data_IF_768679901696
#
_entry.id   IF_768679901696
#
_cell.length_a   1.000
_cell.length_b   1.000
_cell.length_c   1.000
_cell.angle_alpha   90.00
_cell.angle_beta   90.00
_cell.angle_gamma   90.00
#
_symmetry.space_group_name_H-M   'P 1'
#
loop_
_entity.id
_entity.type
_entity.pdbx_description
1 polymer ?
#
# COMPACT_ATOMS: atom_id res chain seq x y z
N UNK A 1 10.42 2.15 3.76
CA UNK A 1 9.42 2.70 2.97
C UNK A 1 9.87 1.85 1.30
N UNK A 2 9.00 1.59 0.35
CA UNK A 2 8.88 1.23 -0.97
C UNK A 2 8.17 2.43 -1.75
N UNK A 3 8.60 2.59 -2.79
CA UNK A 3 7.55 2.76 -3.58
C UNK A 3 6.79 1.82 -4.59
N UNK A 4 5.71 1.75 -4.73
CA UNK A 4 5.01 0.37 -5.85
C UNK A 4 4.17 1.23 -6.36
N UNK A 5 3.72 0.74 -8.06
CA UNK A 5 3.04 1.13 -8.26
C UNK A 5 1.80 -0.14 -8.91
N UNK A 6 0.52 0.48 -9.60
CA UNK A 6 0.10 -0.20 -9.86
C UNK A 6 -1.07 -0.27 -10.73
N UNK A 7 -2.00 -1.37 -11.38
CA UNK A 7 -2.63 -0.82 -12.43
C UNK A 7 -3.96 0.03 -11.84
N UNK A 8 -4.43 0.90 -12.51
CA UNK A 8 -5.73 1.39 -11.99
C UNK A 8 -6.80 0.88 -11.37
N UNK A 9 -6.87 -0.39 -12.45
CA UNK A 9 -8.74 -1.42 -12.19
C UNK A 9 -7.81 -1.91 -10.77
N UNK A 10 -6.65 -1.94 -10.46
CA UNK A 10 -6.53 -2.43 -8.84
C UNK A 10 -6.76 -1.94 -7.63
N UNK A 11 -7.03 -0.58 -7.91
CA UNK A 11 -6.89 0.48 -7.05
C UNK A 11 -7.78 0.42 -6.04
N UNK A 12 -9.28 -0.35 -6.48
CA UNK A 12 -10.06 -0.66 -5.36
C UNK A 12 -10.12 -1.83 -4.29
N UNK A 13 -8.81 -2.63 -4.75
CA UNK A 13 -8.02 -3.86 -4.31
C UNK A 13 -7.19 -3.21 -2.96
N UNK A 14 -6.16 -2.85 -4.12
CA UNK A 14 -5.24 -2.06 -2.99
C UNK A 14 -5.98 -1.27 -1.72
N UNK A 15 -6.92 -0.92 -2.24
CA UNK A 15 -7.23 0.59 -0.96
C UNK A 15 -8.08 -0.87 0.05
N UNK A 16 -8.41 -1.89 -0.68
CA UNK A 16 -9.20 -2.75 0.02
C UNK A 16 -7.96 -3.68 1.34
N UNK A 17 -7.19 -4.22 0.86
CA UNK A 17 -5.96 -5.02 1.46
C UNK A 17 -5.22 -3.55 2.43
N UNK A 18 -5.08 -2.35 2.38
CA UNK A 18 -4.35 -1.15 3.13
C UNK A 18 -5.54 -1.10 4.44
N UNK A 19 -6.96 -1.37 4.30
CA UNK A 19 -7.39 -1.23 5.19
C UNK A 19 -7.62 -3.08 6.28
N UNK A 20 -7.72 -3.74 5.51
CA UNK A 20 -7.49 -4.86 6.08
C UNK A 20 -6.16 -4.88 6.96
N UNK A 21 -5.04 -4.39 6.23
CA UNK A 21 -3.86 -4.96 7.03
C UNK A 21 -3.52 -3.34 7.60
N UNK A 22 -4.13 -2.52 8.20
CA UNK A 22 -4.07 -1.81 9.07
C UNK A 22 -4.83 -2.16 10.46
N UNK A 23 -5.87 -2.84 10.05
CA UNK A 23 -6.74 -3.55 11.12
C UNK A 23 -6.19 -4.35 12.11
N UNK A 24 -5.44 -5.08 11.12
CA UNK A 24 -4.27 -6.15 11.65
C UNK A 24 -3.46 -5.81 12.38
N UNK A 25 -2.48 -4.55 12.02
CA UNK A 25 -1.87 -3.98 13.64
C UNK A 25 -1.93 -3.91 14.69
N UNK A 26 -0.63 -4.29 15.51
CA UNK A 26 -1.00 -3.80 17.14
C UNK A 26 -1.22 -2.81 17.55
N UNK A 27 -2.53 -2.67 17.80
CA UNK A 27 -3.32 -1.08 18.30
C UNK A 27 -1.97 -0.09 19.39
N UNK A 28 -0.83 -0.66 19.23
CA UNK A 28 -0.23 0.12 20.49
C UNK A 28 0.42 1.92 19.55
N UNK A 29 -0.32 2.98 20.30
CA UNK A 29 0.16 4.05 19.86
C UNK A 29 1.56 4.19 19.26
N UNK A 30 2.97 3.88 19.45
CA UNK A 30 3.80 3.72 19.00
C UNK A 30 3.92 3.54 17.84
N UNK A 31 3.18 2.19 17.58
CA UNK A 31 3.58 1.29 16.09
C UNK A 31 2.20 1.89 15.41
N UNK A 32 1.31 2.51 15.82
CA UNK A 32 0.10 3.14 15.07
C UNK A 32 0.85 4.54 13.70
N UNK A 33 2.12 5.01 14.45
CA UNK A 33 2.42 6.18 13.58
C UNK A 33 3.64 5.17 12.39
N UNK A 34 4.03 4.48 13.07
CA UNK A 34 5.26 3.42 12.07
C UNK A 34 4.19 2.86 10.60
N UNK A 35 2.86 2.45 11.08
CA UNK A 35 1.86 1.69 10.56
C UNK A 35 1.61 2.82 9.14
N UNK A 36 1.22 4.36 9.38
CA UNK A 36 1.34 4.82 8.49
C UNK A 36 1.47 4.79 6.68
N UNK A 37 0.64 4.42 6.12
CA UNK A 37 0.66 4.19 4.83
C UNK A 37 0.71 5.80 4.19
N UNK A 38 1.52 6.23 3.92
CA UNK A 38 2.03 7.47 3.34
C UNK A 38 1.47 7.42 2.33
N UNK A 39 0.10 7.45 1.78
CA UNK A 39 -0.41 7.31 0.50
C UNK A 39 0.13 8.67 -0.32
N UNK A 40 1.10 9.02 -1.12
CA UNK A 40 0.97 10.00 -2.27
C UNK A 40 0.88 9.34 -3.37
N UNK A 41 -0.05 10.05 -3.95
CA UNK A 41 -0.91 9.80 -5.37
C UNK A 41 -0.24 10.49 -6.26
N UNK A 42 0.92 9.97 -6.52
CA UNK A 42 1.65 10.65 -7.83
C UNK A 42 1.67 10.04 -9.04
N UNK A 43 0.36 10.73 -9.89
CA UNK A 43 0.15 10.32 -11.41
C UNK A 43 0.74 11.66 -11.72
N UNK A 44 2.21 11.87 -12.44
CA UNK A 44 2.03 12.69 -13.77
C UNK A 44 1.22 12.22 -15.11
N UNK A 45 2.01 11.27 -15.17
CA UNK A 45 1.66 10.35 -16.84
C UNK A 45 1.27 9.20 -16.42
N UNK A 46 0.38 8.46 -16.98
CA UNK A 46 0.06 7.55 -17.32
C UNK A 46 -1.10 6.21 -16.06
N UNK A 47 -1.48 5.25 -16.76
CA UNK A 47 -2.88 4.85 -15.68
C UNK A 47 -2.70 4.13 -14.81
N UNK A 48 -1.49 3.70 -13.98
CA UNK A 48 -1.07 3.14 -12.71
C UNK A 48 -0.47 3.99 -11.59
N UNK A 49 -1.14 4.55 -10.50
CA UNK A 49 -1.30 5.16 -9.42
C UNK A 49 0.06 4.78 -8.94
N UNK A 50 1.32 5.69 -8.77
CA UNK A 50 2.09 5.50 -7.79
C UNK A 50 2.25 6.00 -6.19
N UNK A 51 2.72 5.13 -5.20
CA UNK A 51 2.18 5.34 -3.85
C UNK A 51 3.73 5.04 -3.24
N UNK A 52 3.96 5.61 -1.91
CA UNK A 52 4.96 5.59 -1.12
C UNK A 52 4.39 4.16 0.13
N UNK A 53 4.30 3.38 0.61
CA UNK A 53 3.99 2.08 1.19
C UNK A 53 5.14 1.65 2.10
N UNK A 54 4.72 1.15 3.46
CA UNK A 54 5.50 0.27 4.42
C UNK A 54 5.94 -0.82 3.85
N UNK A 55 7.00 -1.67 4.30
CA UNK A 55 7.31 -2.53 3.72
C UNK A 55 6.57 -3.72 3.85
N UNK A 56 6.11 -3.67 5.39
CA UNK A 56 5.14 -4.63 6.20
C UNK A 56 3.82 -4.54 5.14
N UNK A 57 3.20 -3.71 4.53
CA UNK A 57 2.23 -3.80 3.39
C UNK A 57 2.60 -3.79 2.23
N UNK A 58 3.48 -3.56 1.46
CA UNK A 58 4.03 -4.86 0.17
C UNK A 58 4.30 -6.32 0.83
N UNK A 59 4.67 -6.61 2.01
CA UNK A 59 4.83 -8.23 2.19
C UNK A 59 3.18 -8.66 2.38
N UNK A 60 2.20 -7.94 2.71
CA UNK A 60 0.86 -8.05 3.07
C UNK A 60 0.04 -8.45 1.49
N UNK A 61 0.95 -7.68 0.79
CA UNK A 61 0.08 -7.22 -0.89
C UNK A 61 0.50 -8.43 -1.79
N UNK A 62 1.55 -9.21 -1.19
CA UNK A 62 2.69 -10.14 -2.04
C UNK A 62 1.74 -11.77 -1.30
N UNK A 63 1.32 -12.01 -0.15
CA UNK A 63 0.48 -12.37 0.71
C UNK A 63 -1.22 -12.70 0.35
N UNK A 64 -1.74 -11.63 -0.25
CA UNK A 64 -3.09 -11.51 -0.95
C UNK A 64 -3.11 -11.49 -2.63
N UNK A 65 -1.38 -12.02 -3.22
CA UNK A 65 -1.50 -12.10 -5.01
C UNK A 65 -1.86 -10.69 -5.15
N UNK A 66 -1.89 -9.96 -4.93
CA UNK A 66 -2.44 -8.21 -5.58
C UNK A 66 -1.46 -7.79 -5.93
N UNK A 67 -1.71 -7.84 -7.51
CA UNK A 67 -0.37 -7.37 -8.47
C UNK A 67 0.26 -5.81 -8.06
N UNK A 68 1.08 -5.47 -8.39
CA UNK A 68 1.82 -4.62 -8.08
C UNK A 68 3.54 -4.70 -8.60
N UNK A 69 3.71 -3.59 -9.57
CA UNK A 69 5.57 -3.28 -9.67
C UNK A 69 6.08 -2.35 -8.60
N UNK A 70 7.55 -2.72 -7.79
CA UNK A 70 8.53 -2.01 -6.92
C UNK A 70 9.00 -1.18 -8.00
N UNK A 71 8.99 0.03 -7.36
CA UNK A 71 9.60 1.37 -8.26
C UNK A 71 11.17 1.76 -7.30
#
# INVERSE_FOLDING_TARGET
MSTISFHVSQKSRVDGARIRWQRSLPKEPRQISLAAVVWIEHSPIGDAPIVEVNEGFVDFLHQENIPFDIR
#
